data_IF_706535460731
#
_entry.id   IF_706535460731
#
_cell.length_a   1.000
_cell.length_b   1.000
_cell.length_c   1.000
_cell.angle_alpha   90.00
_cell.angle_beta   90.00
_cell.angle_gamma   90.00
#
_symmetry.space_group_name_H-M   'P 1'
#
loop_
_entity.id
_entity.type
_entity.pdbx_description
1 polymer ?
#
# COMPACT_ATOMS: atom_id res chain seq x y z
N UNK A 1 5.97 5.88 33.63
CA UNK A 1 4.90 5.66 32.12
C UNK A 1 5.80 5.07 30.88
N UNK A 2 5.06 4.14 29.89
CA UNK A 2 6.15 3.52 29.15
C UNK A 2 6.33 4.33 28.16
N UNK A 3 6.57 5.33 27.73
CA UNK A 3 6.60 6.58 26.72
C UNK A 3 6.01 6.18 25.25
N UNK A 4 5.01 5.54 25.72
CA UNK A 4 4.04 5.06 24.27
C UNK A 4 2.63 6.51 23.95
N UNK A 5 2.75 7.35 25.00
CA UNK A 5 2.08 8.49 24.57
C UNK A 5 3.23 9.84 24.18
N UNK A 6 2.34 10.21 22.54
CA UNK A 6 3.09 11.24 22.01
C UNK A 6 2.21 12.62 22.20
N UNK A 7 3.09 13.48 22.58
CA UNK A 7 2.71 15.05 22.09
C UNK A 7 1.92 15.23 21.20
N UNK A 8 1.51 16.34 20.65
CA UNK A 8 1.11 16.87 19.37
C UNK A 8 2.47 17.60 19.04
N UNK A 9 3.27 18.30 19.52
CA UNK A 9 4.52 18.70 19.37
C UNK A 9 5.58 17.71 18.85
N UNK A 10 5.45 16.74 19.56
CA UNK A 10 6.14 15.51 18.80
C UNK A 10 5.74 15.00 17.86
N UNK A 11 4.11 14.63 17.54
CA UNK A 11 3.49 14.36 15.89
C UNK A 11 3.71 15.63 15.16
N UNK A 12 3.85 16.46 15.63
CA UNK A 12 3.95 17.83 14.24
C UNK A 12 5.61 17.42 14.22
N UNK A 13 6.58 17.13 14.82
CA UNK A 13 7.93 16.82 14.47
C UNK A 13 7.82 15.81 13.34
N UNK A 14 7.15 14.41 13.83
CA UNK A 14 7.57 13.51 12.68
C UNK A 14 6.79 13.59 11.73
N UNK A 15 5.71 14.14 11.19
CA UNK A 15 4.94 14.94 10.36
C UNK A 15 6.02 15.82 9.45
N UNK A 16 6.64 16.64 10.06
CA UNK A 16 7.42 17.43 9.31
C UNK A 16 8.85 16.48 8.91
N UNK A 17 9.12 16.18 9.15
CA UNK A 17 10.34 15.26 9.08
C UNK A 17 10.16 14.04 7.89
N UNK A 18 8.51 13.79 7.82
CA UNK A 18 8.25 12.70 6.91
C UNK A 18 7.94 13.09 5.76
N UNK A 19 7.32 14.64 5.79
CA UNK A 19 7.21 15.52 4.76
C UNK A 19 8.59 15.93 4.00
N UNK A 20 9.89 16.00 4.92
CA UNK A 20 11.43 16.53 4.47
C UNK A 20 12.00 15.24 3.31
N UNK A 21 11.32 13.62 4.19
CA UNK A 21 11.59 13.05 3.56
C UNK A 21 11.34 12.46 2.33
N UNK A 22 10.13 12.66 2.35
CA UNK A 22 9.75 12.15 0.83
C UNK A 22 9.80 13.46 0.24
N UNK A 23 9.81 14.68 0.36
CA UNK A 23 10.62 15.48 -0.75
C UNK A 23 11.93 15.33 -0.97
N UNK A 24 12.92 14.19 -0.32
CA UNK A 24 14.30 14.13 -0.46
C UNK A 24 13.70 12.74 -1.48
N UNK A 25 13.10 11.50 -1.40
CA UNK A 25 12.81 10.92 -1.97
C UNK A 25 12.34 10.96 -3.22
N UNK A 26 11.59 12.01 -3.62
CA UNK A 26 11.02 12.67 -5.10
C UNK A 26 12.03 13.15 -5.96
N UNK A 27 13.23 13.84 -5.30
CA UNK A 27 13.98 14.69 -5.85
C UNK A 27 15.27 13.57 -6.16
N UNK A 28 15.40 12.25 -6.00
CA UNK A 28 16.60 11.38 -6.26
C UNK A 28 16.03 10.18 -5.08
N UNK A 29 17.06 8.74 -5.67
CA UNK A 29 17.03 7.45 -5.55
C UNK A 29 17.70 7.32 -4.15
N UNK A 30 17.78 5.83 -3.57
CA UNK A 30 18.57 5.73 -2.29
C UNK A 30 18.48 6.46 -1.02
N UNK A 31 17.08 7.32 -0.88
CA UNK A 31 16.54 7.69 0.29
C UNK A 31 15.80 6.87 0.81
N UNK A 32 15.73 7.38 2.13
CA UNK A 32 14.75 6.87 2.96
C UNK A 32 13.27 6.27 2.59
N UNK A 33 12.74 7.21 1.94
CA UNK A 33 11.40 7.16 1.54
C UNK A 33 11.58 6.93 -0.04
N UNK A 34 11.11 5.71 -0.56
CA UNK A 34 11.48 5.59 -1.94
C UNK A 34 11.04 6.26 -2.95
N UNK A 35 9.64 6.75 -2.29
CA UNK A 35 9.08 7.56 -3.38
C UNK A 35 9.15 7.28 -5.16
N UNK A 36 8.60 5.81 -5.50
CA UNK A 36 8.93 5.15 -6.63
C UNK A 36 7.74 5.69 -7.70
N UNK A 37 8.11 6.42 -8.55
CA UNK A 37 7.40 6.73 -9.62
C UNK A 37 6.62 5.60 -10.30
N UNK A 38 5.35 6.01 -10.77
CA UNK A 38 4.45 4.65 -11.52
C UNK A 38 4.45 5.02 -13.07
N UNK A 39 4.42 6.14 -13.09
CA UNK A 39 4.44 6.66 -15.03
C UNK A 39 2.72 6.01 -15.41
N UNK A 40 1.68 6.42 -13.94
CA UNK A 40 0.17 6.52 -14.08
C UNK A 40 0.02 7.99 -13.59
N UNK A 41 -0.68 8.57 -13.93
CA UNK A 41 -1.76 9.48 -13.86
C UNK A 41 -2.95 9.31 -12.92
N UNK A 42 -3.43 10.30 -12.25
CA UNK A 42 -4.97 9.72 -11.87
C UNK A 42 -5.83 9.62 -12.64
N UNK A 43 -6.74 8.52 -12.55
CA UNK A 43 -8.01 8.75 -13.52
C UNK A 43 -8.65 9.83 -13.13
N UNK A 44 -9.48 9.86 -14.42
CA UNK A 44 -10.17 10.96 -14.91
C UNK A 44 -11.55 10.32 -14.10
N UNK A 45 -12.01 9.54 -13.64
CA UNK A 45 -13.01 8.95 -13.44
C UNK A 45 -13.87 8.26 -14.98
N UNK A 46 -13.86 8.52 -16.08
CA UNK A 46 -13.72 8.73 -16.99
C UNK A 46 -13.61 7.10 -18.08
N UNK A 47 -12.79 6.17 -17.36
CA UNK A 47 -12.11 5.29 -17.73
C UNK A 47 -13.32 3.92 -17.71
N UNK A 48 -13.52 3.51 -19.06
CA UNK A 48 -14.51 2.54 -19.15
C UNK A 48 -13.95 1.54 -20.06
N UNK A 49 -14.36 0.47 -20.11
CA UNK A 49 -14.15 -0.59 -21.01
C UNK A 49 -13.40 -2.08 -20.13
N UNK A 50 -13.09 -2.84 -20.45
CA UNK A 50 -12.87 -4.16 -19.76
C UNK A 50 -11.23 -4.59 -19.57
N UNK A 51 -11.00 -5.47 -18.77
CA UNK A 51 -9.43 -5.45 -18.57
C UNK A 51 -8.99 -6.41 -17.56
N UNK A 52 -8.29 -7.50 -18.41
CA UNK A 52 -7.78 -8.69 -17.63
C UNK A 52 -6.95 -8.12 -16.28
N UNK A 53 -7.33 -8.98 -15.25
CA UNK A 53 -6.95 -8.02 -13.83
C UNK A 53 -5.80 -9.04 -13.51
N UNK A 54 -4.90 -9.40 -12.82
CA UNK A 54 -4.04 -9.68 -11.89
C UNK A 54 -3.01 -9.21 -10.51
N UNK A 55 -3.94 -10.08 -9.42
CA UNK A 55 -3.11 -9.07 -8.26
C UNK A 55 -2.87 -10.41 -7.51
N UNK A 56 -1.66 -9.71 -7.14
CA UNK A 56 0.21 -10.89 -6.29
C UNK A 56 0.48 -10.49 -5.38
N UNK A 57 -0.77 -10.76 -3.95
CA UNK A 57 0.18 -10.27 -2.67
C UNK A 57 1.18 -11.41 -1.68
N UNK A 58 1.24 -10.88 -0.89
CA UNK A 58 1.96 -12.25 -0.21
C UNK A 58 1.53 -13.67 0.33
N UNK A 59 -0.02 -13.58 0.28
CA UNK A 59 -0.30 -14.96 0.43
C UNK A 59 -1.30 -15.72 -0.46
N UNK A 60 -1.96 -14.53 -1.34
CA UNK A 60 -2.66 -15.10 -2.27
C UNK A 60 -2.40 -14.31 -3.67
N UNK A 61 -2.40 -15.06 -4.74
CA UNK A 61 -2.68 -14.69 -6.15
C UNK A 61 -4.11 -14.59 -6.61
N UNK A 62 -4.75 -14.03 -7.17
CA UNK A 62 -5.86 -13.67 -8.01
C UNK A 62 -6.02 -13.24 -8.96
N UNK A 63 -7.14 -13.84 -10.23
CA UNK A 63 -7.34 -12.85 -11.49
C UNK A 63 -8.83 -12.53 -11.23
N UNK A 64 -8.87 -11.12 -12.02
CA UNK A 64 -10.93 -11.17 -12.28
C UNK A 64 -10.77 -10.82 -13.47
N UNK A 65 -11.82 -10.65 -14.62
CA UNK A 65 -12.36 -9.82 -15.35
C UNK A 65 -13.45 -8.45 -15.10
N UNK A 66 -12.39 -7.56 -15.29
CA UNK A 66 -12.92 -6.13 -14.58
C UNK A 66 -13.46 -5.73 -15.77
N UNK A 67 -14.81 -4.82 -15.68
CA UNK A 67 -15.64 -3.76 -16.31
C UNK A 67 -15.97 -2.58 -15.72
N UNK A 68 -14.95 -1.41 -16.30
CA UNK A 68 -15.51 -0.15 -15.68
C UNK A 68 -16.24 0.79 -16.63
N UNK A 69 -16.87 1.63 -16.24
CA UNK A 69 -17.63 2.93 -17.23
C UNK A 69 -17.50 4.17 -15.70
N UNK A 70 -17.90 4.96 -16.07
CA UNK A 70 -18.00 6.37 -15.46
C UNK A 70 -18.34 6.21 -13.97
N UNK A 71 -17.04 6.39 -12.68
CA UNK A 71 -16.98 6.36 -12.04
C UNK A 71 -17.82 5.32 -11.10
N UNK A 72 -18.01 4.08 -11.50
CA UNK A 72 -17.88 2.66 -11.12
C UNK A 72 -17.54 1.76 -12.07
N UNK A 73 -17.51 0.24 -11.65
CA UNK A 73 -17.10 -0.92 -12.16
C UNK A 73 -17.28 -1.76 -11.34
N UNK A 74 -17.36 -3.05 -12.23
CA UNK A 74 -17.60 -4.59 -11.38
C UNK A 74 -16.60 -5.50 -11.87
N UNK A 75 -16.69 -6.73 -10.92
CA UNK A 75 -15.88 -8.08 -11.63
C UNK A 75 -17.15 -8.40 -12.37
N UNK A 76 -16.59 -8.69 -13.58
CA UNK A 76 -17.50 -9.29 -14.44
C UNK A 76 -17.22 -11.24 -14.28
N UNK A 77 -15.90 -10.99 -14.17
CA UNK A 77 -15.83 -12.94 -13.97
C UNK A 77 -14.63 -12.83 -12.59
N UNK A 78 -14.59 -13.56 -12.08
CA UNK A 78 -14.01 -14.06 -10.62
C UNK A 78 -14.38 -13.14 -9.49
N UNK A 79 -13.42 -12.89 -8.63
CA UNK A 79 -12.06 -13.41 -8.39
C UNK A 79 -11.66 -14.59 -8.24
N UNK A 80 -10.79 -15.50 -9.22
CA UNK A 80 -10.79 -16.66 -9.07
C UNK A 80 -9.12 -16.57 -8.32
N UNK A 81 -8.72 -17.59 -7.08
CA UNK A 81 -8.13 -17.07 -6.31
C UNK A 81 -7.35 -18.39 -6.18
N UNK A 82 -6.14 -18.36 -5.49
CA UNK A 82 -5.01 -18.66 -5.28
C UNK A 82 -4.36 -19.10 -3.96
N UNK A 83 -3.41 -19.72 -3.11
CA UNK A 83 -2.59 -19.51 -2.31
C UNK A 83 -1.24 -19.55 -3.55
N UNK A 84 -0.42 -17.98 -3.11
CA UNK A 84 1.22 -18.17 -3.60
C UNK A 84 1.55 -19.03 -3.40
N UNK A 85 2.51 -19.95 -4.34
CA UNK A 85 3.45 -20.79 -3.54
C UNK A 85 4.10 -20.91 -2.64
N UNK A 86 4.48 -21.52 -1.62
CA UNK A 86 5.51 -21.40 -0.72
C UNK A 86 6.73 -21.98 -1.16
N UNK A 87 7.74 -21.26 -1.19
CA UNK A 87 9.21 -21.17 -1.89
C UNK A 87 10.10 -20.89 -0.73
N UNK A 88 9.87 -21.05 0.67
CA UNK A 88 10.08 -20.47 1.31
C UNK A 88 11.30 -21.64 2.40
N UNK A 89 11.14 -22.66 2.15
CA UNK A 89 12.14 -23.90 2.77
C UNK A 89 12.52 -24.41 1.98
N UNK A 90 13.94 -24.46 0.75
CA UNK A 90 14.44 -25.69 0.58
C UNK A 90 14.94 -25.24 -0.51
N UNK A 91 13.84 -25.00 -1.41
CA UNK A 91 13.87 -24.82 -3.08
C UNK A 91 13.18 -23.42 -3.69
N UNK A 92 13.96 -22.32 -3.71
CA UNK A 92 13.09 -21.55 -4.55
C UNK A 92 12.17 -21.77 -5.78
N UNK A 93 11.20 -21.07 -5.97
CA UNK A 93 10.54 -21.60 -7.16
C UNK A 93 11.14 -20.86 -8.24
N UNK A 94 10.68 -21.72 -9.75
CA UNK A 94 11.17 -21.28 -11.29
C UNK A 94 10.41 -19.95 -11.40
N UNK A 95 10.79 -18.69 -11.87
CA UNK A 95 9.89 -17.65 -12.48
C UNK A 95 8.86 -18.29 -13.33
N UNK A 96 9.10 -19.13 -14.27
CA UNK A 96 8.15 -20.27 -15.00
C UNK A 96 6.81 -20.73 -14.09
N UNK A 97 7.15 -21.23 -13.24
CA UNK A 97 6.27 -21.68 -12.28
C UNK A 97 5.53 -20.30 -11.81
N UNK A 98 5.77 -19.76 -11.05
CA UNK A 98 5.30 -18.75 -10.41
C UNK A 98 4.34 -17.75 -11.20
N UNK A 99 5.14 -17.51 -12.22
CA UNK A 99 4.15 -16.65 -12.85
C UNK A 99 3.00 -17.38 -14.05
N UNK A 100 3.32 -18.66 -14.07
CA UNK A 100 2.27 -20.37 -14.39
C UNK A 100 1.03 -20.08 -13.78
N UNK A 101 1.68 -20.49 -12.48
CA UNK A 101 0.42 -19.99 -11.45
C UNK A 101 -0.75 -19.24 -11.11
N UNK A 102 0.15 -18.20 -11.42
CA UNK A 102 -0.56 -16.74 -11.79
C UNK A 102 -2.01 -16.61 -12.66
N UNK A 103 -1.37 -16.90 -13.99
CA UNK A 103 -1.94 -17.17 -15.13
C UNK A 103 -3.00 -18.03 -15.25
N UNK A 104 -2.91 -18.99 -14.44
CA UNK A 104 -4.26 -20.28 -14.50
C UNK A 104 -5.17 -19.87 -13.92
N UNK A 105 -4.69 -18.63 -13.07
CA UNK A 105 -6.12 -18.05 -12.35
C UNK A 105 -7.28 -17.40 -13.50
N UNK A 106 -6.95 -17.18 -14.79
CA UNK A 106 -7.43 -16.72 -16.12
C UNK A 106 -8.22 -17.63 -16.72
N UNK A 107 -7.42 -18.80 -16.82
CA UNK A 107 -7.89 -19.65 -17.87
C UNK A 107 -10.05 -20.09 -17.93
N UNK A 108 -10.37 -19.69 -16.68
CA UNK A 108 -11.95 -19.65 -16.90
C UNK A 108 -12.34 -18.56 -17.75
N UNK A 109 -11.67 -17.49 -18.14
CA UNK A 109 -12.17 -15.96 -18.48
C UNK A 109 -12.25 -16.05 -20.21
N UNK A 110 -12.97 -15.37 -20.98
CA UNK A 110 -13.47 -15.25 -22.34
C UNK A 110 -11.98 -15.01 -22.86
N UNK A 111 -11.38 -15.49 -24.04
CA UNK A 111 -10.47 -15.22 -25.08
C UNK A 111 -10.93 -14.98 -26.66
N UNK A 112 -11.92 -14.19 -26.44
CA UNK A 112 -12.63 -13.93 -27.76
C UNK A 112 -12.18 -12.30 -28.06
N UNK A 113 -11.13 -11.74 -27.17
CA UNK A 113 -11.04 -10.46 -27.95
C UNK A 113 -9.48 -9.71 -27.21
N UNK A 114 -8.67 -9.46 -27.51
CA UNK A 114 -7.49 -8.64 -26.91
C UNK A 114 -8.12 -8.29 -25.89
N UNK A 115 -6.94 -8.05 -24.42
CA UNK A 115 -7.49 -7.40 -23.20
C UNK A 115 -6.24 -6.34 -22.68
N UNK A 116 -6.44 -5.40 -22.25
CA UNK A 116 -5.15 -4.94 -21.49
C UNK A 116 -5.33 -5.52 -19.90
N UNK A 117 -3.81 -5.76 -19.91
CA UNK A 117 -3.51 -6.30 -18.19
C UNK A 117 -3.19 -5.66 -17.22
N UNK A 118 -3.79 -5.54 -16.21
CA UNK A 118 -3.91 -4.83 -14.71
C UNK A 118 -3.07 -5.61 -14.10
N UNK A 119 -1.66 -5.25 -13.80
CA UNK A 119 -1.34 -6.51 -12.83
C UNK A 119 -0.50 -5.92 -11.58
N UNK A 120 -1.26 -6.05 -10.08
CA UNK A 120 -1.24 -5.26 -9.07
C UNK A 120 -0.49 -6.70 -7.87
N UNK A 121 0.63 -5.87 -8.43
CA UNK A 121 2.05 -6.81 -7.50
C UNK A 121 2.78 -5.98 -6.20
N UNK A 122 2.48 -6.98 -5.31
CA UNK A 122 2.44 -6.00 -3.97
C UNK A 122 4.57 -6.45 -3.06
N UNK A 123 4.71 -6.53 -3.80
CA UNK A 123 6.36 -6.49 -3.66
C UNK A 123 7.34 -5.03 -4.57
N UNK A 124 8.18 -5.11 -3.60
CA UNK A 124 8.92 -3.45 -4.05
C UNK A 124 9.95 -3.85 -5.27
N UNK A 125 9.14 -3.03 -6.38
CA UNK A 125 9.26 -3.00 -7.50
C UNK A 125 9.35 -1.66 -8.57
N UNK A 126 10.32 -1.31 -9.03
CA UNK A 126 10.50 -0.13 -9.87
C UNK A 126 9.75 -0.06 -10.81
N UNK A 127 8.56 0.33 -11.17
CA UNK A 127 7.83 0.73 -12.32
C UNK A 127 9.05 1.43 -13.51
N UNK A 128 8.71 0.74 -14.97
CA UNK A 128 9.39 1.42 -15.60
C UNK A 128 8.27 2.02 -16.99
N UNK A 129 8.49 3.04 -18.39
CA UNK A 129 8.30 3.86 -18.87
C UNK A 129 7.15 2.74 -19.72
N UNK A 130 7.89 1.89 -20.20
CA UNK A 130 6.69 1.17 -21.30
C UNK A 130 5.84 0.22 -20.32
N UNK A 131 5.45 0.17 -18.53
CA UNK A 131 4.44 0.12 -18.30
C UNK A 131 4.43 -1.73 -17.65
N UNK A 132 5.98 -1.93 -17.60
CA UNK A 132 6.25 -3.08 -16.76
C UNK A 132 7.16 -2.68 -15.45
N UNK A 133 7.67 -3.62 -14.53
CA UNK A 133 8.10 -2.90 -13.67
C UNK A 133 9.26 -4.00 -13.15
N UNK A 134 10.54 -3.51 -13.14
CA UNK A 134 11.61 -3.97 -12.24
C UNK A 134 11.74 -4.72 -10.94
N UNK A 135 11.66 -6.53 -10.23
CA UNK A 135 11.68 -6.15 -8.92
C UNK A 135 13.08 -6.21 -8.35
N UNK A 136 13.01 -4.93 -7.38
CA UNK A 136 13.76 -4.93 -6.47
C UNK A 136 14.58 -6.07 -5.26
N UNK A 137 13.43 -6.61 -4.80
CA UNK A 137 13.63 -6.85 -3.59
C UNK A 137 12.81 -8.46 -3.51
N UNK A 138 12.80 -9.56 -2.83
CA UNK A 138 11.59 -10.08 -2.89
C UNK A 138 11.46 -10.00 -0.95
N UNK A 139 10.44 -9.65 -0.73
CA UNK A 139 9.82 -9.73 0.75
C UNK A 139 8.53 -10.79 1.33
N UNK A 140 8.33 -10.94 2.25
CA UNK A 140 7.31 -12.12 2.62
C UNK A 140 7.41 -13.47 3.13
N UNK A 141 8.75 -13.66 2.68
CA UNK A 141 9.76 -14.82 2.97
C UNK A 141 9.13 -15.93 1.71
N UNK A 142 8.81 -14.98 0.57
CA UNK A 142 8.82 -15.37 -1.00
C UNK A 142 10.16 -15.46 -1.08
N UNK A 143 10.52 -16.39 -2.34
CA UNK A 143 11.93 -16.41 -2.94
C UNK A 143 11.54 -16.85 -4.77
N UNK A 144 11.89 -16.55 -5.28
CA UNK A 144 11.84 -16.73 -6.57
C UNK A 144 13.11 -16.83 -7.49
N UNK A 145 13.60 -18.15 -8.01
CA UNK A 145 14.67 -17.76 -8.74
C UNK A 145 14.87 -17.46 -10.49
N UNK A 146 15.97 -16.42 -10.50
CA UNK A 146 15.60 -15.75 -12.37
C UNK A 146 14.15 -14.31 -12.19
N UNK A 147 13.80 -13.70 -10.90
CA UNK A 147 12.91 -13.25 -11.06
C UNK A 147 13.53 -11.47 -10.29
N UNK A 148 14.33 -11.73 -9.48
CA UNK A 148 15.07 -10.54 -8.81
C UNK A 148 16.26 -9.82 -9.99
N UNK A 149 15.86 -8.78 -9.97
CA UNK A 149 16.34 -7.36 -10.47
C UNK A 149 15.73 -7.84 -12.67
N UNK A 150 14.59 -8.59 -12.60
CA UNK A 150 13.82 -8.75 -13.75
C UNK A 150 12.84 -7.92 -13.69
N UNK A 151 12.24 -7.74 -15.00
CA UNK A 151 10.70 -7.51 -15.13
C UNK A 151 9.77 -7.99 -15.14
N UNK A 152 8.89 -8.19 -14.19
CA UNK A 152 7.62 -8.91 -13.63
C UNK A 152 6.30 -9.28 -14.59
N UNK A 153 5.74 -8.08 -15.55
CA UNK A 153 4.70 -7.77 -16.20
C UNK A 153 4.92 -9.05 -17.32
N UNK A 154 5.98 -8.50 -18.21
CA UNK A 154 6.26 -9.71 -18.98
C UNK A 154 6.10 -11.00 -19.18
N UNK A 155 6.68 -11.57 -17.94
CA UNK A 155 6.75 -13.28 -17.67
C UNK A 155 5.71 -13.99 -17.46
N UNK A 156 4.62 -13.14 -16.44
CA UNK A 156 2.98 -13.26 -16.54
C UNK A 156 2.43 -12.54 -18.22
N UNK A 157 2.42 -12.06 -18.74
CA UNK A 157 1.85 -11.97 -19.72
C UNK A 157 2.33 -13.19 -20.95
N UNK A 158 3.40 -13.50 -21.16
CA UNK A 158 3.92 -14.32 -22.14
C UNK A 158 3.18 -16.11 -21.21
N UNK A 159 3.16 -16.31 -19.88
CA UNK A 159 1.96 -17.20 -19.60
C UNK A 159 0.81 -17.25 -19.73
N UNK A 160 -0.29 -16.09 -20.00
CA UNK A 160 -1.11 -15.75 -20.27
C UNK A 160 -1.41 -16.22 -21.89
N UNK A 161 -0.73 -15.50 -22.44
CA UNK A 161 -0.11 -15.90 -24.03
C UNK A 161 -0.38 -17.07 -24.27
N UNK A 162 0.28 -17.85 -23.98
CA UNK A 162 0.60 -19.29 -23.79
C UNK A 162 -0.81 -20.06 -23.50
N UNK A 163 -1.43 -19.20 -22.71
CA UNK A 163 -3.07 -20.01 -22.24
C UNK A 163 -4.23 -19.66 -23.54
N UNK A 164 -3.72 -18.77 -24.70
CA UNK A 164 -4.82 -18.30 -25.41
C UNK A 164 -5.40 -17.28 -24.97
N UNK A 165 -5.06 -16.36 -24.18
CA UNK A 165 -5.40 -14.83 -23.84
C UNK A 165 -4.56 -13.67 -24.61
N UNK A 166 -5.15 -12.87 -25.45
CA UNK A 166 -4.42 -11.67 -26.20
C UNK A 166 -4.61 -10.89 -25.25
N UNK A 167 -2.99 -9.81 -25.41
CA UNK A 167 -3.29 -8.77 -24.05
C UNK A 167 -2.63 -7.79 -25.38
N UNK A 168 -3.40 -6.75 -24.99
CA UNK A 168 -3.25 -5.44 -25.89
C UNK A 168 -2.44 -4.35 -24.91
N UNK A 169 -1.76 -4.50 -23.69
CA UNK A 169 -1.03 -3.37 -23.24
C UNK A 169 -0.67 -4.09 -21.58
N UNK A 170 0.37 -3.48 -20.58
CA UNK A 170 0.41 -3.92 -20.12
C UNK A 170 0.74 -2.60 -18.92
N UNK A 171 0.21 -3.22 -17.71
CA UNK A 171 0.22 -2.44 -16.37
C UNK A 171 0.78 -3.31 -15.39
N UNK A 172 1.93 -3.01 -14.57
CA UNK A 172 2.15 -3.19 -13.07
C UNK A 172 2.32 -1.74 -12.46
N UNK A 173 1.55 -2.42 -11.21
CA UNK A 173 1.57 -1.62 -10.36
C UNK A 173 1.57 -2.02 -8.72
N UNK A 174 1.90 -1.20 -7.83
CA UNK A 174 1.74 -1.74 -6.85
C UNK A 174 -0.05 -1.40 -5.78
N UNK A 175 0.02 -2.56 -4.89
CA UNK A 175 -1.06 -2.93 -4.18
C UNK A 175 -2.00 -1.02 -3.55
N UNK A 176 -0.94 0.17 -3.08
CA UNK A 176 -1.38 0.58 -2.71
C UNK A 176 -1.65 1.69 -3.62
N UNK A 177 -1.16 1.81 -4.66
CA UNK A 177 -1.06 2.75 -5.58
C UNK A 177 -2.22 1.96 -6.28
N UNK A 178 -2.66 0.88 -7.02
CA UNK A 178 -4.05 0.48 -7.14
C UNK A 178 -5.34 0.33 -6.45
N UNK A 179 -5.03 0.73 -4.93
CA UNK A 179 -6.29 1.40 -4.25
C UNK A 179 -6.61 2.98 -4.45
N UNK A 180 -5.27 3.79 -4.39
CA UNK A 180 -5.44 4.87 -5.03
C UNK A 180 -6.13 5.24 -6.38
N UNK A 181 -5.80 4.25 -7.29
CA UNK A 181 -6.36 4.66 -8.40
C UNK A 181 -8.20 4.09 -8.57
N UNK A 182 -7.85 3.44 -7.87
CA UNK A 182 -9.63 2.61 -7.77
C UNK A 182 -10.16 3.57 -6.93
N UNK A 183 -9.82 3.55 -5.90
CA UNK A 183 -10.38 5.51 -4.79
C UNK A 183 -10.70 6.28 -5.71
N UNK A 184 -9.87 6.86 -6.58
CA UNK A 184 -10.14 8.29 -6.99
C UNK A 184 -11.30 8.22 -7.89
N UNK A 185 -11.17 6.23 -8.94
CA UNK A 185 -12.51 6.34 -9.86
C UNK A 185 -13.67 6.20 -9.38
N UNK A 186 -13.68 5.68 -8.25
CA UNK A 186 -15.19 5.55 -7.54
C UNK A 186 -15.70 7.32 -7.36
N UNK A 187 -14.73 7.61 -6.57
CA UNK A 187 -15.05 8.35 -5.58
C UNK A 187 -14.33 9.87 -5.79
N UNK A 188 -13.97 9.99 -6.72
CA UNK A 188 -13.17 11.47 -7.22
C UNK A 188 -14.29 12.65 -7.18
N UNK A 189 -13.97 13.92 -6.50
CA UNK A 189 -14.72 15.23 -6.51
C UNK A 189 -13.60 16.43 -6.50
N UNK A 190 -14.16 17.07 -7.34
CA UNK A 190 -13.38 18.48 -8.06
C UNK A 190 -12.98 19.16 -6.64
N UNK A 191 -13.43 19.33 -5.27
CA UNK A 191 -13.27 19.74 -4.39
C UNK A 191 -11.62 19.43 -4.21
N UNK A 192 -11.51 17.91 -4.00
CA UNK A 192 -10.31 17.50 -3.53
C UNK A 192 -8.79 18.02 -5.20
N UNK A 193 -8.89 18.11 -6.20
CA UNK A 193 -8.25 18.58 -6.49
C UNK A 193 -7.08 17.18 -7.37
N UNK A 194 -5.79 17.17 -6.83
CA UNK A 194 -5.34 15.96 -6.68
C UNK A 194 -4.31 15.64 -5.64
N UNK A 195 -5.28 16.22 -4.44
CA UNK A 195 -5.05 16.35 -2.79
C UNK A 195 -6.00 14.54 -2.53
N UNK A 196 -5.25 13.25 -3.44
CA UNK A 196 -5.49 12.49 -2.99
C UNK A 196 -4.22 11.54 -2.08
N UNK A 197 -4.74 10.32 -1.19
CA UNK A 197 -3.54 9.95 -0.55
C UNK A 197 -4.65 8.70 -0.44
N UNK A 198 -3.55 7.51 -1.09
CA UNK A 198 -3.87 6.11 -1.00
C UNK A 198 -3.31 5.64 0.44
N UNK A 199 -3.62 4.90 1.53
CA UNK A 199 -3.29 4.59 2.61
C UNK A 199 -3.69 2.88 2.65
N UNK A 200 -2.82 1.92 2.78
CA UNK A 200 -2.83 0.82 3.57
C UNK A 200 -2.53 0.63 4.81
N UNK A 201 -3.55 -0.10 5.97
CA UNK A 201 -3.11 0.12 7.49
C UNK A 201 -3.70 -1.48 7.78
N UNK A 202 -2.66 -2.56 7.79
CA UNK A 202 -3.69 -3.95 7.93
C UNK A 202 -1.92 -4.35 8.52
N UNK A 203 -1.44 -5.88 8.04
CA UNK A 203 -0.33 -6.60 8.15
C UNK A 203 0.56 -5.76 8.44
N UNK A 204 0.90 -4.99 7.21
CA UNK A 204 1.72 -3.74 7.14
C UNK A 204 0.81 -2.75 6.61
N UNK A 205 1.99 -1.54 6.11
CA UNK A 205 1.36 -0.27 5.80
C UNK A 205 2.49 0.26 4.70
N UNK A 206 1.37 1.45 3.91
CA UNK A 206 2.24 2.16 3.07
C UNK A 206 1.48 3.39 2.43
N UNK A 207 2.02 4.20 2.10
CA UNK A 207 1.07 4.95 1.61
C UNK A 207 1.49 5.72 -0.12
N UNK A 208 0.44 5.81 -1.06
CA UNK A 208 0.66 6.55 -2.31
C UNK A 208 -0.16 7.94 -2.51
N UNK A 209 0.63 8.81 -2.45
CA UNK A 209 0.45 10.05 -3.11
C UNK A 209 0.31 10.67 -4.95
N UNK A 210 -0.01 11.30 -5.13
CA UNK A 210 0.08 12.51 -6.23
C UNK A 210 0.82 13.63 -6.06
N UNK A 211 1.94 13.67 -7.23
CA UNK A 211 2.58 14.66 -7.42
C UNK A 211 3.30 15.35 -8.58
N UNK A 212 3.01 16.56 -8.82
CA UNK A 212 3.60 17.33 -10.02
C UNK A 212 5.05 16.81 -10.34
N UNK A 213 4.84 16.36 -11.83
CA UNK A 213 5.95 15.54 -12.81
C UNK A 213 7.35 16.29 -12.22
N UNK A 214 7.33 18.17 -12.45
CA UNK A 214 8.23 18.50 -12.03
C UNK A 214 9.43 18.60 -10.86
N UNK A 215 8.89 17.79 -9.54
CA UNK A 215 9.05 17.74 -8.20
C UNK A 215 9.48 16.39 -8.49
N UNK A 216 9.41 14.96 -9.28
CA UNK A 216 10.01 13.96 -9.49
C UNK A 216 11.76 14.20 -10.16
N UNK A 217 12.42 14.91 -9.59
CA UNK A 217 13.79 15.16 -10.59
C UNK A 217 14.71 13.51 -10.75
N UNK A 218 14.35 12.67 -10.75
CA UNK A 218 14.85 11.48 -10.93
C UNK A 218 14.02 10.88 -12.05
N UNK A 219 12.95 11.60 -12.67
CA UNK A 219 12.28 11.49 -13.44
C UNK A 219 12.00 12.26 -14.89
N UNK A 220 12.68 11.47 -16.14
CA UNK A 220 12.73 12.29 -17.43
C UNK A 220 11.20 13.02 -17.36
N UNK A 221 11.18 14.34 -16.97
CA UNK A 221 9.65 14.77 -17.43
C UNK A 221 9.42 15.66 -19.02
N UNK A 222 10.29 15.31 -20.04
CA UNK A 222 10.36 14.87 -21.37
C UNK A 222 9.76 13.83 -21.51
N UNK A 223 9.90 12.52 -21.22
CA UNK A 223 9.21 11.36 -21.28
C UNK A 223 8.11 11.12 -20.78
N UNK A 224 7.27 11.62 -19.91
CA UNK A 224 6.53 11.73 -19.38
C UNK A 224 5.22 12.63 -19.94
N UNK A 225 3.60 12.64 -20.31
CA UNK A 225 3.00 13.54 -20.83
C UNK A 225 2.32 14.17 -19.67
N UNK A 226 1.81 13.56 -18.58
CA UNK A 226 0.91 14.46 -17.91
C UNK A 226 1.91 15.13 -16.74
N UNK A 227 0.82 16.09 -16.26
CA UNK A 227 2.18 16.99 -15.56
C UNK A 227 1.45 16.99 -14.19
N UNK A 228 1.25 15.64 -13.43
CA UNK A 228 1.24 15.07 -12.25
C UNK A 228 1.42 13.34 -12.58
N UNK A 229 2.18 12.80 -11.56
CA UNK A 229 2.33 11.20 -11.41
C UNK A 229 1.54 10.88 -9.90
N UNK A 230 1.36 9.42 -9.78
CA UNK A 230 0.99 8.79 -8.72
C UNK A 230 2.61 8.33 -8.43
N UNK A 231 2.56 8.23 -6.81
CA UNK A 231 4.07 7.86 -6.48
C UNK A 231 3.59 7.27 -5.33
N UNK A 232 4.48 5.47 -5.85
CA UNK A 232 4.30 4.85 -4.60
C UNK A 232 5.36 5.08 -3.09
N UNK A 233 5.00 5.67 -2.33
CA UNK A 233 6.21 5.98 -1.34
C UNK A 233 6.71 5.28 -0.74
N UNK A 234 6.45 3.91 -0.54
CA UNK A 234 7.37 3.02 0.30
C UNK A 234 7.51 3.80 2.01
N UNK A 235 6.31 4.18 2.20
CA UNK A 235 6.75 5.22 3.44
C UNK A 235 6.96 4.25 5.02
N UNK A 236 6.49 2.76 4.99
CA UNK A 236 7.09 2.55 6.00
C UNK A 236 8.12 2.07 6.27
N UNK A 237 8.72 2.31 5.56
CA UNK A 237 10.49 2.63 5.12
C UNK A 237 11.12 3.86 6.08
N UNK A 238 9.93 5.11 6.66
CA UNK A 238 10.23 6.01 7.11
C UNK A 238 10.80 5.77 8.55
N UNK A 239 12.05 6.04 9.54
CA UNK A 239 12.47 6.24 10.54
C UNK A 239 11.69 7.50 11.45
N UNK A 240 10.48 7.20 12.50
CA UNK A 240 9.78 8.17 12.95
C UNK A 240 10.86 8.55 14.20
N UNK A 241 11.07 9.48 14.82
CA UNK A 241 11.90 10.17 16.21
C UNK A 241 10.44 9.36 17.27
N UNK A 242 10.75 9.44 18.71
CA UNK A 242 10.31 9.37 19.53
C UNK A 242 9.74 7.93 19.36
N UNK A 243 10.75 6.97 19.00
CA UNK A 243 10.29 5.24 18.83
C UNK A 243 10.68 5.18 20.77
N UNK A 244 10.03 4.41 21.24
CA UNK A 244 10.63 3.70 22.71
C UNK A 244 11.40 2.62 22.31
N UNK A 245 12.51 2.33 23.31
CA UNK A 245 12.80 1.03 23.50
C UNK A 245 12.66 -0.10 23.22
N UNK A 246 11.26 -0.67 23.22
CA UNK A 246 10.71 -1.66 23.29
C UNK A 246 10.26 -2.03 21.70
N UNK A 247 10.17 -0.56 20.88
CA UNK A 247 10.13 0.03 19.55
C UNK A 247 11.62 -0.93 18.76
N UNK A 248 12.87 -0.52 19.28
CA UNK A 248 14.06 -0.72 19.39
C UNK A 248 14.50 -2.39 19.55
N UNK A 249 13.78 -3.03 20.15
CA UNK A 249 13.92 -4.42 20.84
C UNK A 249 13.23 -5.41 19.88
N UNK A 250 11.78 -5.00 19.33
CA UNK A 250 11.05 -5.53 18.28
C UNK A 250 12.32 -5.56 16.71
N UNK A 251 12.51 -4.67 16.39
CA UNK A 251 13.75 -3.78 15.46
C UNK A 251 14.46 -5.16 15.52
N UNK A 252 15.07 -4.95 16.59
CA UNK A 252 16.49 -5.68 16.40
C UNK A 252 16.15 -6.93 16.33
N UNK A 253 15.12 -7.91 16.68
CA UNK A 253 14.56 -8.99 16.73
C UNK A 253 14.01 -9.54 15.46
N UNK A 254 13.43 -8.70 14.39
CA UNK A 254 13.27 -9.10 13.35
C UNK A 254 13.77 -8.98 12.07
N UNK A 255 13.50 -9.54 11.03
CA UNK A 255 14.47 -10.01 9.96
C UNK A 255 15.25 -9.09 9.07
N UNK A 256 14.82 -7.89 9.77
CA UNK A 256 15.22 -6.59 8.69
C UNK A 256 15.65 -5.78 9.44
N UNK A 257 16.76 -5.78 10.64
CA UNK A 257 17.01 -4.51 11.59
C UNK A 257 17.14 -3.16 10.96
N UNK A 258 16.75 -2.13 11.37
CA UNK A 258 17.14 -0.77 10.61
C UNK A 258 16.51 -0.19 9.75
N UNK A 259 15.48 -1.38 8.88
CA UNK A 259 14.30 -1.35 8.20
C UNK A 259 13.33 -1.31 8.48
N UNK A 260 11.96 -0.61 7.66
CA UNK A 260 10.65 -0.45 7.63
C UNK A 260 10.25 -0.07 9.24
N UNK A 261 10.92 1.23 10.28
CA UNK A 261 10.52 1.69 11.72
C UNK A 261 9.54 2.26 11.51
N UNK A 262 8.94 2.74 10.46
CA UNK A 262 7.75 2.93 10.38
C UNK A 262 6.44 2.18 10.70
N UNK A 263 6.59 1.30 9.56
CA UNK A 263 5.54 -0.21 9.58
C UNK A 263 5.30 -0.60 10.76
N UNK A 264 7.38 -1.16 11.50
CA UNK A 264 6.99 -1.67 12.70
C UNK A 264 6.44 -0.96 14.06
N UNK A 265 6.23 0.39 13.96
CA UNK A 265 5.63 1.15 15.08
C UNK A 265 4.11 0.94 14.52
N UNK A 266 3.57 1.01 13.74
CA UNK A 266 1.89 1.53 13.66
C UNK A 266 1.17 0.21 12.98
N UNK A 267 1.81 -0.95 12.14
CA UNK A 267 1.08 -2.01 11.63
C UNK A 267 0.54 -2.86 12.45
N UNK A 268 0.15 -3.69 11.78
CA UNK A 268 -1.20 -4.75 12.67
C UNK A 268 -0.29 -6.41 13.05
N UNK A 269 0.55 -6.48 11.97
CA UNK A 269 1.97 -7.64 12.01
C UNK A 269 3.08 -7.57 13.70
N UNK A 270 3.10 -6.16 13.91
CA UNK A 270 3.98 -5.87 14.58
C UNK A 270 3.42 -5.25 15.93
N UNK A 271 2.35 -4.79 16.06
CA UNK A 271 1.85 -4.34 17.37
C UNK A 271 2.09 -4.89 18.55
N UNK A 272 1.34 -6.38 18.42
CA UNK A 272 0.96 -7.43 19.26
C UNK A 272 3.08 -7.62 20.15
N UNK A 273 4.39 -7.63 18.92
CA UNK A 273 5.18 -7.91 19.22
C UNK A 273 5.81 -7.01 19.98
N UNK A 274 5.39 -5.76 19.74
CA UNK A 274 5.01 -4.59 20.86
C UNK A 274 4.66 -4.74 22.32
N UNK A 275 3.67 -5.27 22.55
CA UNK A 275 3.13 -5.59 23.42
C UNK A 275 3.91 -6.78 24.03
N UNK A 276 4.07 -7.39 23.49
CA UNK A 276 4.99 -8.65 24.51
C UNK A 276 6.44 -8.12 24.25
N UNK A 277 6.42 -7.29 24.00
CA UNK A 277 8.07 -6.66 24.49
C UNK A 277 8.41 -5.83 25.63
N UNK A 278 6.78 -5.52 26.33
CA UNK A 278 6.34 -5.00 27.34
C UNK A 278 6.09 -6.07 28.47
N UNK A 279 5.00 -6.82 27.93
CA UNK A 279 4.14 -7.70 28.96
C UNK A 279 4.71 -9.10 28.38
N UNK A 280 6.20 -9.38 28.87
CA UNK A 280 6.58 -11.12 27.87
C UNK A 280 5.32 -11.92 28.23
N UNK A 281 5.24 -12.51 27.63
CA UNK A 281 4.67 -14.26 27.49
C UNK A 281 2.80 -13.96 27.82
N UNK A 282 2.14 -12.38 28.04
CA UNK A 282 0.80 -12.49 28.17
C UNK A 282 0.32 -12.45 26.99
N UNK A 283 0.43 -12.82 25.29
CA UNK A 283 -0.17 -13.03 24.59
C UNK A 283 0.77 -13.50 23.59
N UNK A 284 0.41 -14.59 22.65
CA UNK A 284 0.95 -14.82 21.34
C UNK A 284 1.04 -13.75 20.30
N UNK A 285 2.31 -13.43 19.99
CA UNK A 285 2.15 -12.39 19.28
C UNK A 285 1.61 -12.71 17.90
N UNK A 286 1.95 -13.91 17.22
CA UNK A 286 1.23 -14.12 16.13
C UNK A 286 -0.37 -14.04 16.07
N UNK A 287 -0.84 -14.28 16.95
CA UNK A 287 -2.23 -13.91 17.13
C UNK A 287 -3.17 -12.79 17.04
N UNK A 288 -2.11 -11.68 16.31
CA UNK A 288 -2.38 -10.62 15.25
C UNK A 288 -3.16 -9.52 16.81
N UNK A 289 -3.71 -8.44 15.59
CA UNK A 289 -3.97 -7.25 16.68
C UNK A 289 -5.29 -7.20 17.50
N UNK A 290 -6.12 -7.84 16.66
CA UNK A 290 -7.51 -8.56 17.09
C UNK A 290 -7.41 -8.76 18.69
N UNK A 291 -6.25 -9.54 18.88
CA UNK A 291 -6.02 -9.75 20.47
C UNK A 291 -6.12 -8.52 21.51
N UNK A 292 -4.90 -7.68 21.00
CA UNK A 292 -5.09 -6.34 21.78
C UNK A 292 -6.29 -5.91 21.70
N UNK A 293 -7.07 -5.88 20.84
CA UNK A 293 -8.43 -5.47 21.14
C UNK A 293 -9.27 -6.26 22.17
N UNK A 294 -9.08 -7.25 21.83
CA UNK A 294 -9.70 -8.04 23.21
C UNK A 294 -9.38 -7.49 24.36
N UNK A 295 -7.95 -7.70 24.55
CA UNK A 295 -7.49 -6.98 25.99
C UNK A 295 -8.40 -5.79 26.32
N UNK A 296 -7.66 -4.92 25.49
CA UNK A 296 -8.49 -3.21 25.72
C UNK A 296 -9.57 -3.83 26.29
N UNK A 297 -10.44 -4.17 25.55
CA UNK A 297 -12.28 -4.14 25.72
C UNK A 297 -12.65 -4.64 26.54
N UNK A 298 -12.08 -5.99 27.08
CA UNK A 298 -12.07 -7.24 28.00
C UNK A 298 -11.50 -7.08 28.83
N UNK A 299 -10.02 -6.62 29.06
CA UNK A 299 -8.86 -6.98 30.58
C UNK A 299 -9.35 -5.64 31.23
N UNK A 300 -8.54 -6.31 32.14
CA UNK A 300 -8.58 -5.06 33.19
C UNK A 300 -7.05 -4.68 33.45
N UNK A 301 -6.76 -3.78 34.41
CA UNK A 301 -5.32 -3.38 34.86
C UNK A 301 -4.73 -2.63 34.10
N UNK A 302 -3.39 -3.26 33.83
CA UNK A 302 -1.93 -2.34 33.17
C UNK A 302 -1.97 -3.30 31.36
N UNK A 303 -2.30 -4.39 31.39
CA UNK A 303 -2.52 -4.93 30.15
C UNK A 303 -3.07 -4.57 29.17
N UNK A 304 -4.91 -4.09 29.98
CA UNK A 304 -5.17 -3.22 28.52
C UNK A 304 -5.29 -2.24 29.17
N UNK A 305 -4.45 -1.26 29.42
CA UNK A 305 -4.50 -0.02 29.72
C UNK A 305 -3.42 0.07 28.54
N UNK A 306 -2.12 -0.72 28.37
CA UNK A 306 -1.01 -0.72 27.72
C UNK A 306 -1.38 -1.13 25.44
N UNK A 307 -2.55 -2.52 26.10
CA UNK A 307 -3.33 -2.86 24.93
C UNK A 307 -3.85 -1.72 24.02
N UNK A 308 -4.26 -0.50 24.83
CA UNK A 308 -5.42 0.57 24.29
C UNK A 308 -4.46 1.63 23.56
N UNK A 309 -2.83 2.12 24.79
CA UNK A 309 -2.50 3.34 24.13
C UNK A 309 -1.63 2.56 23.20
N UNK A 310 -1.17 1.42 23.20
CA UNK A 310 -0.39 1.24 21.53
C UNK A 310 -1.34 1.19 20.29
N UNK A 311 -2.64 0.71 20.13
CA UNK A 311 -3.31 0.82 19.58
C UNK A 311 -3.81 2.22 19.10
N UNK A 312 -4.26 3.10 20.30
CA UNK A 312 -3.79 4.66 19.82
C UNK A 312 -2.70 5.35 19.22
N UNK A 313 -1.63 5.26 19.99
CA UNK A 313 -0.20 5.59 19.61
C UNK A 313 -0.45 5.23 18.26
N UNK A 314 -0.57 4.15 17.66
CA UNK A 314 -0.56 3.34 15.95
C UNK A 314 -1.48 4.71 15.46
N UNK A 315 -2.61 4.46 15.49
CA UNK A 315 -3.68 5.13 14.56
C UNK A 315 -3.32 7.00 15.20
N UNK A 316 -2.22 7.49 15.92
CA UNK A 316 -1.67 8.93 16.02
C UNK A 316 -0.50 9.26 14.97
N UNK A 317 0.36 8.10 15.27
CA UNK A 317 1.29 7.84 14.33
C UNK A 317 0.59 7.89 12.81
N UNK A 318 -0.20 6.91 12.18
CA UNK A 318 -0.61 7.45 11.06
C UNK A 318 -0.87 8.25 10.65
N UNK A 319 -1.69 9.00 11.74
CA UNK A 319 -2.45 10.54 11.36
C UNK A 319 -0.93 11.20 10.94
N UNK A 320 -0.19 11.26 11.87
CA UNK A 320 1.23 12.09 11.25
C UNK A 320 1.75 12.10 10.54
N UNK A 321 1.89 11.09 9.60
CA UNK A 321 2.26 10.51 8.55
C UNK A 321 1.12 11.15 7.31
N UNK A 322 -0.06 10.97 7.60
CA UNK A 322 -0.90 11.46 6.81
C UNK A 322 -0.82 13.11 6.58
N UNK A 323 -0.53 13.68 7.77
CA UNK A 323 -0.59 14.76 7.77
C UNK A 323 1.17 15.22 7.53
N UNK A 324 1.92 14.93 7.50
CA UNK A 324 3.14 15.19 6.85
C UNK A 324 3.03 14.96 5.13
N UNK A 325 2.60 13.29 4.64
CA UNK A 325 2.03 14.10 3.19
C UNK A 325 0.86 15.09 2.92
N UNK A 326 0.35 15.28 3.62
CA UNK A 326 -0.79 16.10 3.28
C UNK A 326 -0.07 17.55 3.22
N UNK A 327 1.18 18.07 4.23
CA UNK A 327 1.35 19.40 4.16
C UNK A 327 2.44 19.66 2.41
N UNK A 328 2.68 18.35 1.72
CA UNK A 328 3.44 18.58 0.47
C UNK A 328 2.19 18.98 -0.85
N UNK A 329 1.12 18.79 -0.16
CA UNK A 329 -0.12 19.21 -1.73
C UNK A 329 -0.48 21.09 -1.31
N UNK A 330 -1.11 21.23 -2.24
CA UNK A 330 -1.80 22.67 -2.33
C UNK A 330 -2.69 22.65 -1.28
N UNK A 331 -2.86 23.53 -0.85
CA UNK A 331 -4.13 24.07 0.48
C UNK A 331 -5.46 23.52 -0.13
N UNK A 332 -6.61 22.98 0.66
CA UNK A 332 -7.92 22.64 0.65
C UNK A 332 -7.99 20.94 0.80
N UNK A 333 -9.06 20.49 0.60
CA UNK A 333 -9.62 19.22 1.23
C UNK A 333 -9.10 18.18 0.49
N UNK A 334 -8.20 17.43 1.32
CA UNK A 334 -7.58 16.21 1.48
C UNK A 334 -8.96 14.71 1.61
N UNK A 335 -8.50 13.74 -0.09
CA UNK A 335 -9.32 12.41 0.11
C UNK A 335 -8.24 11.82 1.06
N UNK A 336 -8.46 10.94 1.66
CA UNK A 336 -7.68 9.52 2.24
C UNK A 336 -8.53 8.22 2.12
N UNK A 337 -8.31 7.77 1.28
CA UNK A 337 -8.49 6.29 0.13
C UNK A 337 -8.29 5.55 1.31
N UNK A 338 -8.69 4.76 2.26
CA UNK A 338 -7.74 3.91 3.51
C UNK A 338 -8.52 2.77 3.29
N UNK A 339 -7.65 1.45 3.46
CA UNK A 339 -7.99 0.41 3.55
C UNK A 339 -6.92 -0.40 4.50
N UNK A 340 -7.25 -1.51 4.90
CA UNK A 340 -6.53 -2.55 6.06
C UNK A 340 -7.40 -3.15 7.27
N UNK A 341 -7.45 -4.33 7.23
CA UNK A 341 -8.26 -4.53 8.48
C UNK A 341 -7.60 -4.08 9.89
N UNK A 342 -6.44 -3.44 9.85
CA UNK A 342 -6.31 -2.60 11.64
C UNK A 342 -7.18 -1.33 11.15
N UNK A 343 -7.03 -0.69 10.06
CA UNK A 343 -7.13 1.16 9.87
C UNK A 343 -9.00 0.76 10.39
N UNK A 344 -9.97 -0.46 9.62
CA UNK A 344 -11.42 -0.51 9.62
C UNK A 344 -11.91 -1.48 10.64
N UNK A 345 -11.25 -2.34 11.35
CA UNK A 345 -11.28 -3.17 11.74
C UNK A 345 -11.68 -2.93 13.62
N UNK A 346 -10.88 -1.66 13.87
CA UNK A 346 -11.69 -0.97 15.21
C UNK A 346 -12.39 0.10 14.94
N UNK A 347 -13.95 0.82 15.24
CA UNK A 347 -13.71 2.01 14.99
C UNK A 347 -13.16 3.27 15.66
N UNK A 348 -12.64 2.94 16.65
CA UNK A 348 -12.18 3.58 17.60
C UNK A 348 -10.61 4.45 17.16
N UNK A 349 -10.49 3.22 16.09
CA UNK A 349 -8.80 3.35 15.61
C UNK A 349 -8.58 4.60 14.57
N UNK A 350 -10.03 5.07 14.05
CA UNK A 350 -10.20 5.64 12.60
C UNK A 350 -10.81 6.99 13.04
N UNK A 351 -11.23 6.88 13.94
CA UNK A 351 -11.84 8.17 15.00
C UNK A 351 -10.70 8.77 15.48
N UNK A 352 -9.84 7.86 15.95
CA UNK A 352 -8.47 8.68 17.11
C UNK A 352 -7.41 9.73 15.74
N UNK A 353 -7.26 8.30 14.72
CA UNK A 353 -7.02 9.44 13.32
C UNK A 353 -7.57 10.63 12.86
N UNK A 354 -9.05 10.65 12.43
CA UNK A 354 -9.87 11.92 12.32
C UNK A 354 -9.66 13.09 13.69
N UNK A 355 -9.29 12.62 14.91
CA UNK A 355 -9.28 13.41 15.83
C UNK A 355 -7.92 14.57 15.65
N UNK A 356 -6.92 13.41 15.60
CA UNK A 356 -5.22 13.99 15.37
C UNK A 356 -5.24 14.29 14.44
N UNK A 357 -5.49 14.59 13.30
CA UNK A 357 -5.33 14.78 12.10
C UNK A 357 -5.99 16.50 12.12
N UNK A 358 -7.19 16.67 12.42
CA UNK A 358 -7.65 18.10 13.02
C UNK A 358 -6.53 18.63 14.05
N UNK A 359 -6.31 17.80 15.09
CA UNK A 359 -5.36 18.68 15.93
C UNK A 359 -4.42 18.79 15.19
N UNK A 360 -3.69 18.32 14.17
CA UNK A 360 -2.25 18.48 13.33
C UNK A 360 -2.26 19.52 12.17
N UNK A 361 -3.61 19.01 11.63
CA UNK A 361 -3.99 20.73 10.76
C UNK A 361 -4.87 20.96 10.83
N UNK A 362 -5.51 22.02 11.34
CA UNK A 362 -6.97 22.06 12.18
C UNK A 362 -7.75 23.09 10.44
N UNK A 363 -6.70 23.65 9.46
CA UNK A 363 -7.26 24.22 8.62
C UNK A 363 -7.25 23.68 7.06
N UNK A 364 -7.04 22.06 7.07
CA UNK A 364 -7.53 21.25 6.28
C UNK A 364 -8.26 20.33 6.66
N UNK A 365 -9.32 20.15 5.77
CA UNK A 365 -10.51 19.05 5.98
C UNK A 365 -9.81 17.98 5.20
N UNK A 366 -9.87 16.77 6.12
CA UNK A 366 -9.45 15.53 5.69
C UNK A 366 -11.10 14.58 5.54
N UNK A 367 -11.02 14.07 4.57
CA UNK A 367 -11.91 12.98 4.39
C UNK A 367 -11.46 11.61 4.36
N UNK A 368 -12.23 10.59 5.12
CA UNK A 368 -11.62 9.58 5.00
C UNK A 368 -12.42 8.49 4.54
N UNK A 369 -12.11 7.80 3.40
CA UNK A 369 -12.62 7.02 2.72
C UNK A 369 -12.76 5.80 2.74
N UNK A 370 -13.55 4.70 2.86
CA UNK A 370 -13.82 3.27 2.99
C UNK A 370 -13.80 2.98 1.85
N UNK A 371 -13.30 2.36 1.08
CA UNK A 371 -13.12 2.17 -0.13
C UNK A 371 -13.86 0.12 -0.08
N UNK A 372 -14.19 -0.13 -1.12
CA UNK A 372 -14.82 -1.28 -1.68
C UNK A 372 -13.60 -2.00 -1.89
N UNK A 373 -13.76 -3.75 -1.59
CA UNK A 373 -13.28 -4.61 -0.96
C UNK A 373 -12.70 -5.17 -2.40
N UNK A 374 -13.12 -4.39 -3.55
CA UNK A 374 -12.57 -5.21 -4.96
C UNK A 374 -11.83 -4.04 -5.20
N UNK A 375 -11.21 -2.89 -4.92
CA UNK A 375 -10.81 -1.30 -5.39
C UNK A 375 -9.30 -1.93 -5.77
N UNK A 376 -8.59 -2.85 -5.41
CA UNK A 376 -7.63 -3.08 -5.82
C UNK A 376 -7.64 -3.70 -7.52
N UNK A 377 -8.10 -4.24 -7.72
CA UNK A 377 -8.61 -4.74 -9.05
C UNK A 377 -9.18 -3.88 -9.92
N UNK A 378 -10.01 -2.99 -9.45
CA UNK A 378 -10.87 -2.00 -9.82
C UNK A 378 -9.65 -0.95 -10.61
N UNK A 379 -8.73 -0.68 -9.28
CA UNK A 379 -7.58 0.68 -9.88
C UNK A 379 -6.53 -0.14 -10.72
N UNK A 380 -6.01 -1.82 -10.55
CA UNK A 380 -5.49 -2.01 -11.81
C UNK A 380 -6.06 -1.88 -13.05
N UNK A 381 -7.60 -2.27 -13.34
CA UNK A 381 -7.88 -2.12 -14.54
C UNK A 381 -8.18 -0.73 -15.08
N UNK A 382 -8.05 0.12 -13.93
CA UNK A 382 -7.86 2.09 -14.33
C UNK A 382 -6.47 2.11 -14.87
N UNK A 383 -5.56 1.30 -14.35
CA UNK A 383 -4.26 1.49 -14.49
C UNK A 383 -3.96 1.10 -16.07
N UNK A 384 -4.62 -0.13 -16.52
CA UNK A 384 -4.61 -0.82 -17.70
C UNK A 384 -5.29 0.12 -18.62
N UNK A 385 -6.64 0.21 -18.57
CA UNK A 385 -7.78 1.27 -19.18
C UNK A 385 -6.67 2.59 -19.55
N UNK A 386 -5.69 3.25 -18.77
CA UNK A 386 -5.17 4.46 -19.12
C UNK A 386 -3.82 4.45 -20.29
N UNK A 387 -4.51 5.30 -21.30
CA UNK A 387 -4.00 5.42 -22.66
C UNK A 387 -3.17 6.52 -22.56
#
# INVERSE_FOLDING_TARGET
MNGLELSLEQLREIADLLSQRISQGLARDGQEIGCLPTYLALPSGKQSGKALVVDTGGTNTRAALVNLWSHDGKLEAGPNARKVPDGREGAPLSADFFFGTQAEQADPFPRDRPLPLGYCFSYPAQATADGDAILLRWTKGLRVDGALNEKVGKPLQEQLEKRGHAISGLRVLNDTVASLLGGVHLYAEPRYGQNYIGLILGTGTNMAGVFPVKQLEKVDSGAYPSKSMVVNLESGNFSPPHLTAYDDAVDAASNNPGFQRFEKAVSGHYLPYVFNAIHPGVINPEAGTQKLVELRDQGQGEHARTAGQLLERSARLAAAGLAGLAALYPAGDTAVLGEGSLFWGDPRFVETVRATLKELDPERHFEIVKQRDDVNLLGAACAALAN
#
